data_IF_605078026847
#
_entry.id   IF_605078026847
#
_cell.length_a   1.000
_cell.length_b   1.000
_cell.length_c   1.000
_cell.angle_alpha   90.00
_cell.angle_beta   90.00
_cell.angle_gamma   90.00
#
_symmetry.space_group_name_H-M   'P 1'
#
loop_
_entity.id
_entity.type
_entity.pdbx_description
1 polymer ?
#
# COMPACT_ATOMS: atom_id res chain seq x y z
N UNK A 1 57.10 -30.26 -70.02
CA UNK A 1 57.05 -28.91 -70.73
C UNK A 1 56.34 -27.97 -69.64
N UNK A 2 57.06 -27.10 -69.02
CA UNK A 2 56.60 -25.39 -68.28
C UNK A 2 55.92 -25.72 -66.83
N UNK A 3 55.96 -24.75 -66.04
CA UNK A 3 55.99 -24.74 -64.98
C UNK A 3 54.86 -23.81 -64.79
N UNK A 4 54.19 -23.70 -63.29
CA UNK A 4 53.55 -22.05 -62.90
C UNK A 4 52.64 -22.76 -61.58
N UNK A 5 53.22 -22.58 -60.95
CA UNK A 5 53.06 -21.60 -59.16
C UNK A 5 51.19 -20.89 -58.87
N UNK A 6 50.54 -20.56 -58.01
CA UNK A 6 51.06 -20.49 -56.54
C UNK A 6 49.74 -19.84 -56.39
N UNK A 7 49.07 -20.29 -55.17
CA UNK A 7 48.72 -19.34 -53.88
C UNK A 7 48.06 -20.63 -53.24
N UNK A 8 48.47 -20.52 -52.05
CA UNK A 8 48.03 -21.21 -50.48
C UNK A 8 47.12 -19.85 -49.98
N UNK A 9 45.89 -20.58 -49.31
CA UNK A 9 45.08 -19.63 -48.26
C UNK A 9 44.74 -20.63 -47.81
N UNK A 10 45.32 -20.27 -46.24
CA UNK A 10 45.30 -20.62 -45.02
C UNK A 10 44.57 -19.87 -44.40
N UNK A 11 43.22 -20.45 -43.86
CA UNK A 11 41.53 -20.09 -43.51
C UNK A 11 41.32 -20.56 -42.44
N UNK A 12 42.26 -19.55 -41.09
CA UNK A 12 41.90 -19.71 -40.05
C UNK A 12 40.27 -19.30 -39.48
N UNK A 13 39.67 -20.10 -38.73
CA UNK A 13 38.42 -20.02 -38.20
C UNK A 13 38.29 -19.80 -36.96
N UNK A 14 38.79 -18.83 -36.04
CA UNK A 14 38.84 -18.43 -34.77
C UNK A 14 37.04 -18.55 -34.28
N UNK A 15 36.67 -19.00 -33.00
CA UNK A 15 35.71 -19.06 -32.32
C UNK A 15 34.58 -18.59 -32.02
N UNK A 16 33.49 -18.41 -31.29
CA UNK A 16 32.73 -18.24 -30.76
C UNK A 16 31.50 -19.16 -29.99
N UNK A 17 31.58 -19.11 -28.93
CA UNK A 17 30.92 -19.74 -27.74
C UNK A 17 30.04 -18.26 -27.77
N UNK A 18 28.61 -18.96 -27.56
CA UNK A 18 27.26 -18.55 -27.19
C UNK A 18 26.76 -19.41 -26.13
N UNK A 19 27.22 -18.95 -25.25
CA UNK A 19 26.58 -18.99 -23.43
C UNK A 19 25.21 -18.91 -23.40
N UNK A 20 24.26 -19.21 -23.75
CA UNK A 20 23.04 -19.21 -23.36
C UNK A 20 22.50 -18.98 -22.08
N UNK A 21 23.37 -17.42 -21.78
CA UNK A 21 22.93 -16.83 -20.22
C UNK A 21 21.23 -16.26 -20.94
N UNK A 22 20.38 -17.23 -20.55
CA UNK A 22 19.13 -16.70 -19.91
C UNK A 22 18.72 -15.57 -19.12
N UNK A 23 18.75 -14.37 -19.04
CA UNK A 23 18.84 -13.57 -18.25
C UNK A 23 17.43 -14.05 -17.35
N UNK A 24 17.51 -14.40 -16.47
CA UNK A 24 15.94 -14.70 -15.60
C UNK A 24 15.27 -13.29 -15.67
N UNK A 25 14.25 -13.42 -16.36
CA UNK A 25 13.66 -12.28 -15.97
C UNK A 25 13.09 -12.16 -14.98
N UNK A 26 13.24 -10.67 -14.35
CA UNK A 26 13.30 -10.15 -13.42
C UNK A 26 11.64 -10.26 -12.58
N UNK A 27 11.24 -11.31 -12.06
CA UNK A 27 9.98 -11.53 -11.56
C UNK A 27 9.29 -9.99 -10.60
N UNK A 28 8.36 -9.28 -11.41
CA UNK A 28 8.25 -7.85 -10.68
C UNK A 28 6.52 -8.36 -10.49
N UNK A 29 5.81 -7.49 -9.37
CA UNK A 29 6.73 -7.88 -7.98
C UNK A 29 6.91 -9.06 -7.62
N UNK A 30 7.85 -8.78 -6.69
CA UNK A 30 9.01 -9.96 -6.04
C UNK A 30 7.97 -10.34 -4.89
N UNK A 31 7.54 -11.56 -4.95
CA UNK A 31 7.08 -12.51 -3.98
C UNK A 31 7.33 -13.54 -3.30
N UNK A 32 7.91 -13.06 -1.53
CA UNK A 32 8.87 -13.63 -0.88
C UNK A 32 7.73 -14.67 -0.60
N UNK A 33 8.47 -16.66 -0.56
CA UNK A 33 8.17 -17.18 0.28
C UNK A 33 7.47 -17.26 1.57
N UNK A 34 6.42 -17.79 1.42
CA UNK A 34 5.04 -17.51 2.95
C UNK A 34 4.55 -16.29 2.81
N UNK A 35 4.50 -15.43 1.40
CA UNK A 35 3.52 -14.14 1.00
C UNK A 35 2.44 -15.17 0.13
N UNK A 36 0.82 -14.80 0.17
CA UNK A 36 0.45 -15.08 -0.97
C UNK A 36 0.08 -14.41 -2.49
N UNK A 37 0.17 -15.08 -3.52
CA UNK A 37 0.10 -14.52 -4.86
C UNK A 37 -0.73 -12.81 -4.63
N UNK A 38 -0.17 -12.06 -5.25
CA UNK A 38 -0.90 -11.06 -5.69
C UNK A 38 -1.99 -11.32 -6.03
N UNK A 39 -3.04 -10.81 -5.59
CA UNK A 39 -4.61 -11.11 -6.70
C UNK A 39 -4.72 -9.86 -7.76
N UNK A 40 -4.63 -10.80 -9.27
CA UNK A 40 -4.40 -9.82 -10.48
C UNK A 40 -5.62 -10.62 -10.79
N UNK A 41 -6.89 -9.23 -11.30
CA UNK A 41 -7.94 -9.29 -12.01
C UNK A 41 -7.74 -9.41 -13.57
N UNK A 42 -8.67 -10.57 -14.07
CA UNK A 42 -8.38 -11.19 -15.43
C UNK A 42 -8.57 -10.11 -16.59
N UNK A 43 -9.43 -8.91 -15.84
CA UNK A 43 -9.50 -8.14 -17.03
C UNK A 43 -8.63 -7.02 -16.80
N UNK A 44 -7.65 -7.09 -15.48
CA UNK A 44 -6.65 -6.25 -15.98
C UNK A 44 -5.11 -7.09 -15.59
N UNK A 45 -4.67 -7.27 -16.53
CA UNK A 45 -3.26 -8.57 -15.88
C UNK A 45 -2.37 -7.33 -16.12
N UNK A 46 -1.75 -7.97 -14.74
CA UNK A 46 -0.38 -6.63 -14.46
C UNK A 46 0.64 -7.50 -15.38
N UNK A 47 1.22 -5.57 -16.01
CA UNK A 47 2.62 -5.94 -16.60
C UNK A 47 3.43 -4.95 -16.25
N UNK A 48 4.92 -5.06 -16.59
CA UNK A 48 5.63 -3.57 -16.08
C UNK A 48 5.73 -2.66 -16.92
N UNK A 49 4.75 -2.47 -17.54
CA UNK A 49 4.38 -1.46 -19.07
C UNK A 49 3.02 -0.64 -18.22
N UNK A 50 2.35 -1.92 -18.32
CA UNK A 50 0.95 -1.17 -17.42
C UNK A 50 1.66 -0.68 -16.05
N UNK A 51 2.00 -0.67 -15.21
CA UNK A 51 2.42 -0.55 -13.99
C UNK A 51 3.15 0.43 -13.68
N UNK A 52 4.44 0.72 -14.72
CA UNK A 52 4.92 2.51 -14.79
C UNK A 52 3.81 3.19 -16.21
N UNK A 53 3.02 2.87 -16.47
CA UNK A 53 2.18 4.09 -16.81
C UNK A 53 1.12 4.46 -15.34
N UNK A 54 1.12 3.65 -15.06
CA UNK A 54 0.04 3.58 -13.28
C UNK A 54 1.22 4.81 -12.48
N UNK A 55 2.77 4.17 -12.22
CA UNK A 55 3.44 5.27 -11.83
C UNK A 55 3.16 6.56 -11.92
N UNK A 56 3.54 6.75 -13.53
CA UNK A 56 2.94 8.36 -14.01
C UNK A 56 2.10 9.03 -13.64
N UNK A 57 0.54 8.21 -13.91
CA UNK A 57 -0.32 8.47 -13.85
C UNK A 57 -0.85 8.92 -11.91
N UNK A 58 -0.16 8.01 -10.94
CA UNK A 58 -0.25 8.55 -9.86
C UNK A 58 0.10 9.75 -9.12
N UNK A 59 2.10 10.08 -9.62
CA UNK A 59 2.66 11.38 -9.63
C UNK A 59 1.95 12.04 -10.31
N UNK A 60 0.83 12.28 -11.44
CA UNK A 60 1.05 13.10 -12.37
C UNK A 60 -0.15 14.00 -11.62
N UNK A 61 0.11 15.54 -11.46
CA UNK A 61 -0.78 16.76 -10.39
C UNK A 61 -1.62 17.09 -11.67
N UNK A 62 -1.65 17.14 -13.18
CA UNK A 62 -2.24 18.06 -14.39
C UNK A 62 -3.95 16.65 -14.31
N UNK A 63 -3.72 15.80 -13.62
CA UNK A 63 -4.76 14.74 -13.62
C UNK A 63 -6.03 15.00 -12.41
N UNK A 64 -6.05 16.67 -11.39
CA UNK A 64 -6.71 17.18 -10.83
C UNK A 64 -7.37 18.60 -11.43
N UNK A 65 -8.29 18.75 -11.03
CA UNK A 65 -9.38 19.92 -11.44
C UNK A 65 -8.19 21.20 -11.67
N UNK A 66 -7.31 21.55 -10.53
CA UNK A 66 -6.42 23.00 -10.40
C UNK A 66 -5.00 22.45 -10.58
N UNK A 67 -4.62 20.71 -11.15
CA UNK A 67 -3.12 20.72 -11.40
C UNK A 67 -2.30 20.60 -9.92
N UNK A 68 -3.25 20.55 -8.74
CA UNK A 68 -2.46 21.04 -6.94
C UNK A 68 -1.85 19.55 -6.75
N UNK A 69 -3.28 18.68 -6.95
CA UNK A 69 -2.69 17.27 -6.43
C UNK A 69 -2.54 16.12 -7.03
N UNK A 70 -2.45 15.06 -6.59
CA UNK A 70 -2.00 13.70 -7.56
C UNK A 70 -2.37 12.98 -6.71
N UNK A 71 -2.63 11.67 -6.40
CA UNK A 71 -2.57 10.18 -5.56
C UNK A 71 -1.17 10.23 -4.53
N UNK A 72 0.23 10.77 -5.42
CA UNK A 72 1.09 10.77 -4.63
C UNK A 72 0.86 12.44 -3.80
N UNK A 73 0.52 12.84 -3.68
CA UNK A 73 0.10 14.01 -2.62
C UNK A 73 -0.32 13.43 -1.29
N UNK A 74 -1.06 12.89 -0.80
CA UNK A 74 -1.33 12.19 0.21
C UNK A 74 -0.82 10.82 0.50
N UNK A 75 -0.68 10.22 -0.71
CA UNK A 75 0.54 8.38 -0.58
C UNK A 75 1.84 8.77 -1.14
N UNK A 76 2.61 9.05 0.28
CA UNK A 76 3.87 9.71 -0.35
C UNK A 76 4.38 8.58 -0.33
N UNK A 77 5.91 8.66 -0.94
CA UNK A 77 6.36 6.90 -1.35
C UNK A 77 7.06 6.70 0.25
N UNK A 78 7.97 8.00 0.72
CA UNK A 78 8.79 8.34 1.35
C UNK A 78 8.03 7.99 3.00
N UNK A 79 6.67 7.80 3.30
CA UNK A 79 5.92 7.54 4.17
C UNK A 79 5.12 6.34 3.97
N UNK A 80 6.03 5.14 3.35
CA UNK A 80 5.40 4.06 3.10
C UNK A 80 3.77 4.23 2.04
N UNK A 81 3.92 5.29 1.62
CA UNK A 81 2.38 5.78 0.68
C UNK A 81 1.33 6.31 1.59
N UNK A 82 1.42 6.58 2.54
CA UNK A 82 0.31 7.71 3.39
C UNK A 82 0.81 8.93 3.55
N UNK A 83 -0.03 9.91 3.92
CA UNK A 83 0.21 11.15 4.29
C UNK A 83 1.01 11.36 5.59
N UNK A 84 1.20 11.06 6.21
CA UNK A 84 2.05 11.31 6.98
C UNK A 84 3.31 12.32 7.40
N UNK A 85 2.91 13.86 7.80
CA UNK A 85 2.55 14.05 9.30
C UNK A 85 1.24 14.42 9.73
N UNK A 86 0.28 14.45 7.95
CA UNK A 86 -0.85 15.03 8.16
C UNK A 86 -2.06 14.00 8.80
N UNK A 87 -2.60 14.64 9.43
CA UNK A 87 -3.72 14.22 10.14
C UNK A 87 -4.92 13.83 8.73
N UNK A 88 -5.05 14.54 8.34
CA UNK A 88 -6.60 14.78 7.14
C UNK A 88 -5.56 15.59 5.94
N UNK A 89 -5.15 14.92 4.96
CA UNK A 89 -5.13 14.92 3.16
C UNK A 89 -6.00 16.44 2.81
N UNK A 90 -5.12 17.54 2.58
CA UNK A 90 -5.39 18.33 1.11
C UNK A 90 -5.67 17.79 0.11
N UNK A 91 -6.82 18.49 -0.26
CA UNK A 91 -7.23 17.40 -1.77
C UNK A 91 -7.13 19.16 -2.91
N UNK A 92 -7.87 19.07 -3.95
CA UNK A 92 -7.88 20.26 -4.43
C UNK A 92 -8.24 21.79 -4.03
N UNK A 93 -8.02 23.23 -4.15
CA UNK A 93 -7.95 24.18 -3.68
C UNK A 93 -7.84 24.25 -1.85
N UNK A 94 -7.44 23.51 -1.52
CA UNK A 94 -7.15 23.01 0.08
C UNK A 94 -7.83 22.44 0.58
N UNK A 95 -9.36 21.93 0.22
CA UNK A 95 -10.09 21.14 0.48
C UNK A 95 -9.56 19.91 1.61
N UNK A 96 -10.72 19.69 2.82
CA UNK A 96 -10.07 18.62 3.51
C UNK A 96 -11.13 17.47 3.34
N UNK A 97 -10.32 16.16 3.98
CA UNK A 97 -11.17 14.96 3.90
C UNK A 97 -11.86 15.07 5.32
N UNK A 98 -11.95 13.84 5.17
CA UNK A 98 -13.06 13.43 6.62
C UNK A 98 -12.44 12.08 7.53
N UNK A 99 -11.47 11.39 6.63
CA UNK A 99 -10.97 10.31 7.64
C UNK A 99 -8.91 10.97 7.36
N UNK A 100 -8.14 9.94 7.79
CA UNK A 100 -7.20 10.26 7.89
C UNK A 100 -6.48 9.44 6.03
N UNK A 101 -5.90 9.64 5.48
CA UNK A 101 -5.34 8.95 4.36
C UNK A 101 -4.78 7.81 4.48
N UNK A 102 -5.15 6.22 4.40
CA UNK A 102 -4.57 5.05 4.90
C UNK A 102 -2.98 5.01 3.91
N UNK A 103 -1.71 4.21 4.37
CA UNK A 103 -1.18 3.76 3.92
C UNK A 103 -1.64 2.37 2.77
N UNK A 104 -0.71 2.81 1.77
CA UNK A 104 -1.44 1.51 0.52
C UNK A 104 -0.48 0.68 0.08
N UNK A 105 1.02 0.68 0.72
CA UNK A 105 1.74 -0.58 0.64
C UNK A 105 0.96 -1.93 1.17
N UNK A 106 0.76 -2.60 0.31
CA UNK A 106 0.12 -3.87 0.33
C UNK A 106 -1.27 -4.28 0.27
N UNK A 107 -1.75 -2.92 -0.49
CA UNK A 107 -3.03 -2.57 -0.31
C UNK A 107 -4.28 -3.33 -1.58
N UNK A 108 -3.02 -3.97 -2.18
CA UNK A 108 -3.56 -5.23 -3.22
C UNK A 108 -4.41 -6.51 -2.70
N UNK A 109 -3.43 -6.86 -1.47
CA UNK A 109 -4.22 -8.18 -0.83
C UNK A 109 -5.88 -7.84 -0.29
N UNK A 110 -6.05 -6.43 -0.16
CA UNK A 110 -7.50 -6.37 0.44
C UNK A 110 -8.89 -6.61 -0.91
N UNK A 111 -9.78 -7.04 0.11
CA UNK A 111 -10.70 -7.79 -0.45
C UNK A 111 -11.98 -6.56 -0.53
N UNK A 112 -11.59 -5.54 0.01
CA UNK A 112 -12.30 -4.32 0.16
C UNK A 112 -11.45 -3.24 0.49
N UNK A 113 -11.27 -2.04 0.33
CA UNK A 113 -10.83 -0.87 0.07
C UNK A 113 -11.37 0.40 1.24
N UNK A 114 -10.81 1.37 1.06
CA UNK A 114 -11.11 2.26 2.59
C UNK A 114 -11.11 1.99 3.64
N UNK A 115 -11.31 2.37 4.72
CA UNK A 115 -11.88 2.52 6.03
C UNK A 115 -13.44 1.53 6.29
N UNK A 116 -13.89 2.31 5.87
CA UNK A 116 -15.38 1.50 5.67
C UNK A 116 -15.66 0.23 4.87
N UNK A 117 -14.68 -0.24 3.99
CA UNK A 117 -14.89 -1.21 2.77
C UNK A 117 -15.75 -0.95 1.63
N UNK A 118 -15.74 0.33 1.33
CA UNK A 118 -16.65 0.64 0.38
C UNK A 118 -16.45 0.59 -0.89
N UNK A 119 -15.34 0.65 -1.23
CA UNK A 119 -14.57 -0.17 -2.76
C UNK A 119 -14.26 -1.79 -2.76
N UNK A 120 -14.91 -2.37 -3.77
CA UNK A 120 -14.64 -3.79 -3.66
C UNK A 120 -13.10 -4.19 -4.88
N UNK A 121 -12.38 -3.13 -5.48
CA UNK A 121 -11.38 -3.31 -5.97
C UNK A 121 -10.23 -1.96 -6.16
N UNK A 122 -9.28 -1.88 -6.14
CA UNK A 122 -8.28 -1.05 -6.85
C UNK A 122 -8.83 0.09 -7.34
N UNK A 123 -9.31 -0.43 -8.51
CA UNK A 123 -9.82 0.23 -9.84
C UNK A 123 -10.93 1.47 -9.19
N UNK A 124 -11.68 0.76 -8.64
CA UNK A 124 -12.99 1.72 -8.22
C UNK A 124 -12.49 1.98 -7.27
N UNK A 125 -11.80 1.78 -6.12
CA UNK A 125 -11.02 3.05 -5.01
C UNK A 125 -10.42 4.09 -5.58
N UNK A 126 -9.71 3.74 -6.73
CA UNK A 126 -9.09 5.04 -7.13
C UNK A 126 -10.22 5.79 -8.14
N UNK A 127 -10.78 5.31 -8.41
CA UNK A 127 -12.24 6.08 -9.51
C UNK A 127 -12.82 7.15 -8.71
N UNK A 128 -13.23 6.38 -7.02
CA UNK A 128 -13.67 7.01 -6.06
C UNK A 128 -13.11 8.32 -5.85
N UNK A 129 -11.24 8.29 -5.81
CA UNK A 129 -10.79 9.04 -5.08
C UNK A 129 -10.24 10.21 -5.86
N UNK A 130 -10.20 9.70 -7.46
CA UNK A 130 -10.34 10.43 -8.75
C UNK A 130 -11.39 11.58 -8.91
N UNK A 131 -12.65 11.04 -8.91
CA UNK A 131 -13.74 12.02 -9.04
C UNK A 131 -14.28 12.72 -7.76
N UNK A 132 -13.35 12.42 -6.52
CA UNK A 132 -14.21 12.60 -5.42
C UNK A 132 -13.92 14.88 -5.21
N UNK A 133 -15.08 15.22 -4.88
CA UNK A 133 -14.66 16.62 -5.19
C UNK A 133 -14.01 17.44 -4.27
N UNK A 134 -13.51 16.59 -2.91
CA UNK A 134 -12.85 17.08 -1.92
C UNK A 134 -11.33 16.69 -2.04
N UNK A 135 -11.00 15.60 -3.09
CA UNK A 135 -9.49 15.13 -3.37
C UNK A 135 -9.00 15.95 -4.35
N UNK A 136 -9.41 14.80 -6.07
CA UNK A 136 -8.95 15.24 -7.07
C UNK A 136 -9.96 16.21 -7.92
N UNK A 137 -11.20 16.12 -7.52
CA UNK A 137 -12.43 16.77 -7.95
C UNK A 137 -12.03 16.63 -9.69
N UNK A 138 -11.74 15.66 -10.71
CA UNK A 138 -10.76 15.39 -11.28
C UNK A 138 -12.48 15.71 -13.16
N UNK A 139 -11.94 16.49 -13.71
CA UNK A 139 -12.70 16.65 -15.33
C UNK A 139 -11.88 15.13 -16.10
N UNK A 140 -13.28 14.41 -16.15
CA UNK A 140 -12.83 13.02 -16.93
C UNK A 140 -12.42 13.32 -18.42
N UNK A 141 -13.09 14.43 -19.24
CA UNK A 141 -13.03 15.33 -20.61
C UNK A 141 -11.44 15.61 -20.85
N UNK A 142 -11.76 16.59 -20.18
CA UNK A 142 -10.03 17.31 -19.81
C UNK A 142 -9.05 16.67 -19.86
N UNK A 143 -8.46 15.36 -18.98
CA UNK A 143 -7.76 14.63 -18.31
C UNK A 143 -8.15 13.47 -19.66
N UNK A 144 -9.23 13.09 -20.63
CA UNK A 144 -9.01 12.34 -21.34
C UNK A 144 -8.30 12.63 -22.49
N UNK A 145 -8.66 14.28 -23.15
CA UNK A 145 -7.82 15.29 -23.85
C UNK A 145 -6.51 15.05 -23.62
N UNK A 146 -5.98 15.66 -22.40
CA UNK A 146 -4.99 15.28 -21.55
C UNK A 146 -3.73 14.13 -21.96
N UNK A 147 -4.66 12.69 -21.40
CA UNK A 147 -3.41 11.47 -21.50
C UNK A 147 -3.97 11.62 -22.88
N UNK A 148 -4.70 11.84 -24.07
CA UNK A 148 -4.43 11.77 -25.30
C UNK A 148 -3.13 12.08 -26.18
N UNK A 149 -2.87 12.95 -25.71
CA UNK A 149 -1.83 14.15 -26.08
C UNK A 149 -0.21 13.60 -25.33
N UNK A 150 -0.33 13.47 -23.79
CA UNK A 150 0.86 13.62 -23.10
C UNK A 150 1.45 12.29 -23.34
N UNK A 151 0.67 11.15 -23.18
CA UNK A 151 0.66 9.86 -23.26
C UNK A 151 0.29 8.80 -23.57
N UNK A 152 0.24 9.10 -25.53
CA UNK A 152 0.21 8.63 -26.65
C UNK A 152 0.56 7.40 -26.70
N UNK A 153 2.21 7.88 -26.40
CA UNK A 153 3.13 6.39 -26.84
C UNK A 153 2.91 5.38 -25.65
N UNK A 154 3.15 5.94 -24.42
CA UNK A 154 2.58 4.27 -23.05
C UNK A 154 1.30 4.07 -23.40
N UNK A 155 0.57 5.13 -23.98
CA UNK A 155 -1.01 3.97 -24.02
C UNK A 155 -1.19 3.46 -25.07
N UNK A 156 -0.25 3.46 -26.45
CA UNK A 156 -0.46 1.90 -27.46
C UNK A 156 0.16 1.34 -26.89
N UNK A 157 1.75 1.21 -26.01
CA UNK A 157 2.03 0.14 -25.65
C UNK A 157 1.76 -0.69 -24.47
N UNK A 158 0.89 0.14 -24.03
CA UNK A 158 0.33 -0.58 -22.57
C UNK A 158 -1.72 -1.51 -23.21
N UNK A 159 -2.08 -0.46 -24.15
CA UNK A 159 -3.22 -0.68 -24.68
C UNK A 159 -3.83 -1.44 -25.61
N UNK A 160 -2.51 -1.34 -26.68
CA UNK A 160 -2.42 -1.24 -27.92
C UNK A 160 -3.43 -0.44 -28.81
N UNK A 161 -3.92 0.30 -28.32
CA UNK A 161 -4.90 1.19 -29.00
C UNK A 161 -4.14 2.74 -28.55
N UNK A 162 -5.25 3.69 -29.04
CA UNK A 162 -5.40 5.53 -28.60
C UNK A 162 -6.33 5.40 -28.13
N UNK A 163 -7.31 5.01 -27.85
CA UNK A 163 -8.58 4.82 -27.08
C UNK A 163 -8.15 5.41 -25.51
N UNK A 164 -8.44 6.14 -24.90
CA UNK A 164 -8.32 6.75 -23.38
C UNK A 164 -9.67 6.82 -22.98
N UNK A 165 -9.67 5.91 -21.98
CA UNK A 165 -10.49 5.67 -20.35
C UNK A 165 -10.53 5.80 -19.20
N UNK A 166 -11.12 6.91 -18.62
CA UNK A 166 -10.93 6.36 -17.10
C UNK A 166 -10.75 5.31 -16.69
N UNK A 167 -11.61 4.23 -16.74
CA UNK A 167 -11.29 2.80 -16.35
C UNK A 167 -9.92 2.59 -16.35
N UNK A 168 -9.08 2.52 -18.34
CA UNK A 168 -8.28 2.47 -18.36
C UNK A 168 -6.88 2.89 -17.48
N UNK A 169 -6.97 4.50 -17.41
CA UNK A 169 -6.24 4.88 -16.08
C UNK A 169 -6.20 4.17 -15.07
N UNK A 170 -7.10 3.98 -14.24
CA UNK A 170 -7.46 3.65 -13.05
C UNK A 170 -6.59 2.12 -13.09
N UNK A 171 -7.15 1.24 -14.00
CA UNK A 171 -6.24 0.02 -14.19
C UNK A 171 -4.88 0.15 -14.60
N UNK A 172 -4.14 1.21 -15.11
CA UNK A 172 -2.93 1.57 -14.86
C UNK A 172 -2.25 1.86 -13.51
N UNK A 173 -3.00 2.69 -12.91
CA UNK A 173 -2.72 3.00 -11.22
C UNK A 173 -3.27 1.99 -10.17
N UNK A 174 -3.58 1.57 -10.64
CA UNK A 174 -4.27 -0.10 -9.90
C UNK A 174 -2.72 -1.21 -10.01
N UNK A 175 -2.52 -0.85 -11.33
CA UNK A 175 -1.10 -1.97 -11.61
C UNK A 175 -0.27 -1.78 -10.86
N UNK A 176 -0.05 -0.41 -10.55
CA UNK A 176 1.40 0.21 -9.90
C UNK A 176 1.11 0.17 -8.22
N UNK A 177 0.11 0.57 -7.75
CA UNK A 177 -0.41 -0.13 -6.36
C UNK A 177 -0.02 -1.72 -5.99
N UNK A 178 -0.86 -2.59 -7.46
CA UNK A 178 -0.30 -4.10 -7.05
C UNK A 178 1.28 -4.03 -6.93
N UNK A 179 2.22 -3.41 -7.11
CA UNK A 179 3.82 -3.86 -7.19
C UNK A 179 3.86 -2.93 -5.73
N UNK A 180 3.52 -2.54 -5.18
CA UNK A 180 3.56 -1.66 -3.75
C UNK A 180 3.91 -2.60 -2.78
N UNK A 181 4.33 -3.83 -2.72
CA UNK A 181 4.72 -5.12 -1.75
C UNK A 181 6.00 -5.24 -0.62
N UNK A 182 5.71 -4.80 0.22
CA UNK A 182 5.98 -4.58 1.56
C UNK A 182 6.57 -6.24 2.32
N UNK A 183 7.42 -6.84 2.16
CA UNK A 183 8.01 -8.02 3.07
C UNK A 183 8.96 -8.22 2.86
N UNK A 184 9.72 -7.15 3.33
CA UNK A 184 11.98 -7.89 3.80
C UNK A 184 11.83 -6.50 5.00
N UNK A 185 10.55 -7.05 5.95
CA UNK A 185 11.23 -6.15 6.91
C UNK A 185 11.89 -6.87 7.73
N UNK A 186 12.99 -7.08 9.30
CA UNK A 186 13.22 -7.26 10.05
C UNK A 186 12.60 -8.29 10.53
N UNK A 187 11.19 -8.51 10.83
CA UNK A 187 10.24 -9.37 10.60
C UNK A 187 10.39 -10.25 10.14
N UNK A 188 10.23 -9.95 8.84
CA UNK A 188 10.00 -10.75 7.42
C UNK A 188 11.25 -11.62 7.50
N UNK A 189 12.43 -11.46 7.71
CA UNK A 189 13.96 -11.65 7.47
C UNK A 189 13.84 -12.65 8.90
N UNK A 190 13.48 -12.58 10.45
CA UNK A 190 13.20 -13.28 11.46
C UNK A 190 12.34 -14.40 10.78
N UNK A 191 11.01 -14.24 10.22
CA UNK A 191 10.69 -15.00 10.17
C UNK A 191 10.97 -16.45 9.00
N UNK A 192 11.87 -15.81 7.94
CA UNK A 192 12.75 -16.67 7.11
C UNK A 192 13.82 -17.50 7.72
N UNK A 193 14.15 -17.22 9.39
CA UNK A 193 15.48 -18.23 9.97
C UNK A 193 16.41 -17.23 10.31
N UNK A 194 16.49 -16.12 9.71
CA UNK A 194 17.44 -14.51 10.32
C UNK A 194 17.11 -14.48 11.95
N UNK A 195 17.46 -15.72 12.81
CA UNK A 195 17.16 -15.19 13.94
C UNK A 195 17.73 -13.88 15.14
N UNK A 196 18.75 -13.56 14.21
CA UNK A 196 19.73 -12.58 14.79
C UNK A 196 19.04 -11.08 14.21
N UNK A 197 17.97 -10.85 13.31
CA UNK A 197 17.25 -9.87 12.48
C UNK A 197 16.06 -8.98 13.51
N UNK A 198 16.02 -9.82 14.79
CA UNK A 198 15.57 -9.26 15.76
C UNK A 198 15.73 -9.15 17.16
N UNK A 199 16.13 -7.91 17.87
CA UNK A 199 16.51 -7.70 19.21
C UNK A 199 16.07 -7.95 20.50
N UNK A 200 16.39 -8.40 21.11
CA UNK A 200 15.84 -8.46 22.41
C UNK A 200 14.24 -8.27 22.98
N UNK A 201 14.21 -7.04 22.50
CA UNK A 201 12.85 -6.34 23.07
C UNK A 201 11.90 -6.19 21.39
N UNK A 202 12.33 -6.39 20.51
CA UNK A 202 11.58 -6.99 19.60
C UNK A 202 10.50 -8.27 19.54
N UNK A 203 11.50 -9.07 20.01
CA UNK A 203 11.19 -10.87 20.24
C UNK A 203 9.99 -10.94 21.30
N UNK A 204 10.38 -9.87 22.88
CA UNK A 204 9.39 -9.76 23.69
C UNK A 204 8.23 -9.34 23.28
N UNK A 205 8.45 -8.61 22.85
CA UNK A 205 7.39 -7.57 21.78
C UNK A 205 6.43 -8.47 21.02
N UNK A 206 7.20 -9.01 20.05
CA UNK A 206 6.32 -10.25 19.41
C UNK A 206 5.89 -11.58 20.09
N UNK A 207 6.69 -11.59 21.00
CA UNK A 207 5.88 -13.15 21.92
C UNK A 207 4.75 -12.49 22.57
N UNK A 208 4.57 -11.49 23.10
CA UNK A 208 3.19 -10.84 23.88
C UNK A 208 2.24 -10.56 22.24
N UNK A 209 2.60 -9.79 21.43
CA UNK A 209 1.45 -9.32 20.38
C UNK A 209 0.86 -10.61 20.07
N UNK A 210 1.33 -11.23 19.82
CA UNK A 210 0.82 -13.03 19.43
C UNK A 210 0.45 -13.54 20.12
N UNK A 211 0.35 -13.32 21.62
CA UNK A 211 -0.25 -14.27 23.13
C UNK A 211 -2.19 -13.60 22.86
N UNK A 212 -2.35 -15.00 23.34
CA UNK A 212 -3.64 -15.28 24.00
C UNK A 212 -4.15 -13.69 25.61
N UNK A 213 -2.98 -13.15 25.80
CA UNK A 213 -2.91 -12.05 26.56
C UNK A 213 -3.51 -10.70 25.81
N UNK A 214 -2.99 -9.94 24.94
CA UNK A 214 -3.33 -9.35 24.14
C UNK A 214 -4.21 -9.04 23.01
N UNK A 215 -4.03 -10.80 22.40
CA UNK A 215 -4.50 -11.01 20.80
C UNK A 215 -4.48 -9.93 20.01
N UNK A 216 -3.21 -9.34 19.99
CA UNK A 216 -3.15 -8.11 18.27
C UNK A 216 -3.00 -8.85 17.50
N UNK A 217 -2.37 -10.27 17.24
CA UNK A 217 -2.90 -11.01 16.30
C UNK A 217 -4.19 -11.11 15.75
N UNK A 218 -5.14 -11.63 16.33
CA UNK A 218 -6.21 -12.44 16.16
C UNK A 218 -6.95 -11.10 15.36
N UNK A 219 -6.40 -10.02 14.92
CA UNK A 219 -7.19 -9.26 13.95
C UNK A 219 -5.78 -8.52 12.78
N UNK A 220 -4.25 -8.63 14.17
CA UNK A 220 -3.49 -7.71 12.83
C UNK A 220 -2.46 -9.19 12.58
N UNK A 221 -2.89 -10.29 12.15
CA UNK A 221 -2.17 -11.81 12.02
C UNK A 221 -2.20 -12.08 10.16
N UNK A 222 -1.15 -13.14 10.62
CA UNK A 222 -0.85 -13.49 9.34
C UNK A 222 0.08 -12.67 8.44
N UNK A 223 0.49 -13.61 7.29
CA UNK A 223 1.57 -13.06 6.50
C UNK A 223 1.18 -11.00 5.98
N UNK A 224 0.38 -10.99 6.23
CA UNK A 224 -0.38 -9.50 6.28
C UNK A 224 -0.54 -8.50 6.74
N UNK A 225 -0.07 -9.21 8.34
CA UNK A 225 -0.59 -8.44 9.27
C UNK A 225 -1.73 -7.80 9.63
N UNK A 226 -2.74 -8.23 9.31
CA UNK A 226 -4.27 -7.77 9.05
C UNK A 226 -4.84 -8.76 8.60
N UNK A 227 -6.39 -9.38 8.99
CA UNK A 227 -7.46 -9.83 8.83
C UNK A 227 -8.18 -9.13 7.70
N UNK A 228 -8.15 -8.59 7.17
CA UNK A 228 -9.39 -6.89 6.47
C UNK A 228 -10.75 -7.11 6.83
N UNK A 229 -11.20 -7.21 8.17
CA UNK A 229 -12.06 -7.79 8.47
C UNK A 229 -12.30 -6.06 9.39
N UNK A 230 -13.92 -5.73 9.92
CA UNK A 230 -14.08 -4.81 10.53
C UNK A 230 -14.44 -4.65 11.64
N UNK A 231 -13.41 -4.07 13.16
CA UNK A 231 -13.39 -3.88 13.74
C UNK A 231 -13.88 -2.37 14.83
N UNK A 232 -14.77 -2.26 15.72
CA UNK A 232 -14.94 -1.29 16.78
C UNK A 232 -13.84 -1.26 17.91
N UNK A 233 -12.91 -0.72 18.01
CA UNK A 233 -11.97 -0.43 19.03
C UNK A 233 -11.95 0.26 19.95
N UNK A 234 -13.44 0.76 20.11
CA UNK A 234 -14.12 1.64 21.52
C UNK A 234 -13.18 3.09 21.16
N UNK A 235 -12.81 3.75 20.19
CA UNK A 235 -11.98 5.43 19.97
C UNK A 235 -12.96 6.17 20.92
N UNK A 236 -14.55 5.62 20.72
CA UNK A 236 -15.37 7.25 21.35
C UNK A 236 -16.67 6.46 22.21
N UNK A 237 -17.04 7.27 22.67
CA UNK A 237 -18.68 6.75 23.02
C UNK A 237 -19.39 7.47 22.58
N UNK A 238 -19.30 8.45 21.28
CA UNK A 238 -19.89 8.68 20.61
C UNK A 238 -19.48 8.89 18.84
N UNK A 239 -20.25 8.31 17.89
CA UNK A 239 -19.16 8.66 16.94
C UNK A 239 -20.30 9.28 15.78
N UNK A 240 -19.45 10.47 15.41
CA UNK A 240 -20.53 10.85 14.40
C UNK A 240 -20.09 10.12 13.08
N UNK A 241 -18.88 9.77 12.61
CA UNK A 241 -18.94 8.67 11.53
C UNK A 241 -18.85 7.16 12.25
N UNK A 242 -19.84 6.58 11.19
CA UNK A 242 -20.50 5.67 11.77
C UNK A 242 -19.74 4.22 10.86
N UNK A 243 -18.82 4.61 10.41
CA UNK A 243 -18.19 3.82 9.48
C UNK A 243 -18.33 3.00 8.22
N UNK A 244 -18.10 0.93 8.47
CA UNK A 244 -19.05 0.42 7.98
C UNK A 244 -20.52 0.51 7.52
N UNK A 245 -21.45 1.15 8.63
CA UNK A 245 -22.70 1.30 8.86
C UNK A 245 -22.93 2.10 7.87
N UNK A 246 -22.17 3.83 7.26
CA UNK A 246 -22.57 4.29 6.24
C UNK A 246 -22.91 3.67 4.63
N UNK A 247 -22.11 2.70 4.60
CA UNK A 247 -22.00 1.76 3.58
C UNK A 247 -22.78 0.38 3.49
N UNK A 248 -23.77 0.11 4.67
CA UNK A 248 -24.73 -1.39 4.54
C UNK A 248 -25.89 -0.54 5.49
N UNK A 249 -25.88 -0.12 5.88
CA UNK A 249 -27.17 0.33 7.11
C UNK A 249 -27.59 -0.53 8.03
N UNK A 250 -26.40 -1.49 8.44
CA UNK A 250 -26.67 -2.22 9.53
C UNK A 250 -26.37 -1.54 10.60
N UNK A 251 -26.98 -1.43 12.01
CA UNK A 251 -26.54 -1.07 13.32
C UNK A 251 -25.58 -2.05 14.16
N UNK A 252 -25.67 -3.37 12.93
CA UNK A 252 -24.58 -4.02 13.79
C UNK A 252 -22.97 -3.65 13.24
N UNK A 253 -22.96 -3.09 12.36
CA UNK A 253 -22.02 -1.88 11.61
C UNK A 253 -21.88 -1.05 11.92
N UNK A 254 -22.04 -0.43 13.04
CA UNK A 254 -21.82 0.96 13.67
C UNK A 254 -20.65 0.94 13.99
N UNK A 255 -19.85 2.27 13.65
CA UNK A 255 -18.29 2.09 14.23
C UNK A 255 -17.10 1.35 13.42
N UNK A 256 -17.56 0.34 12.78
CA UNK A 256 -16.96 -0.45 12.87
C UNK A 256 -15.87 0.25 11.72
N UNK A 257 -14.41 -0.02 11.51
CA UNK A 257 -13.44 0.08 10.80
C UNK A 257 -12.24 -0.97 9.97
N UNK A 258 -11.89 -1.13 8.94
CA UNK A 258 -11.45 -2.16 7.95
C UNK A 258 -10.13 -2.25 9.35
N UNK A 259 -9.35 -3.34 9.60
CA UNK A 259 -8.25 -3.78 10.08
C UNK A 259 -7.26 -3.11 9.12
N UNK A 260 -6.51 -2.82 9.19
CA UNK A 260 -5.14 -1.86 8.55
C UNK A 260 -4.05 -2.71 8.45
N UNK A 261 -3.38 -3.00 7.60
CA UNK A 261 -2.16 -3.99 7.63
C UNK A 261 -1.04 -3.14 9.08
N UNK A 262 -0.48 -3.86 9.77
CA UNK A 262 0.62 -3.06 10.39
C UNK A 262 2.09 -3.08 9.63
N UNK A 263 2.33 -3.52 8.47
CA UNK A 263 3.25 -3.79 7.50
C UNK A 263 3.46 -2.43 7.48
N UNK A 264 4.83 -1.75 7.66
CA UNK A 264 5.50 -0.07 7.82
C UNK A 264 4.80 0.86 8.56
N UNK A 265 3.78 -0.04 9.70
CA UNK A 265 3.14 1.14 10.41
C UNK A 265 4.04 2.23 10.97
N UNK A 266 5.18 1.68 11.58
CA UNK A 266 6.57 2.97 11.59
C UNK A 266 6.08 4.16 11.51
N UNK A 267 6.36 4.37 9.82
CA UNK A 267 6.18 5.16 9.23
C UNK A 267 5.02 6.15 8.81
N UNK A 268 3.98 6.00 9.52
CA UNK A 268 2.82 6.46 9.09
C UNK A 268 1.67 7.10 9.80
N UNK A 269 2.46 7.59 10.99
CA UNK A 269 1.75 8.48 12.06
C UNK A 269 1.18 10.05 11.26
N UNK A 270 0.09 10.60 11.79
CA UNK A 270 -0.64 9.78 12.55
C UNK A 270 -1.54 8.50 12.34
N UNK A 271 -1.96 8.47 13.65
CA UNK A 271 -3.28 6.95 13.51
C UNK A 271 -4.39 6.68 13.72
N UNK A 272 -5.49 5.80 13.39
CA UNK A 272 -6.57 5.87 13.12
C UNK A 272 -7.47 6.50 12.48
N UNK A 273 -8.47 6.24 11.93
CA UNK A 273 -9.13 6.54 10.59
C UNK A 273 -10.05 7.99 10.77
N UNK A 274 -9.64 8.24 11.71
CA UNK A 274 -10.32 9.64 12.10
C UNK A 274 -10.23 11.19 11.56
N UNK A 275 -11.20 11.91 11.36
CA UNK A 275 -10.85 12.89 10.94
C UNK A 275 -11.83 14.25 11.42
N UNK A 276 -11.82 15.42 11.45
CA UNK A 276 -12.39 16.84 12.66
C UNK A 276 -13.66 16.32 13.09
N UNK A 277 -14.53 15.30 12.22
CA UNK A 277 -15.67 14.77 13.09
C UNK A 277 -15.37 14.48 14.45
N UNK A 278 -14.61 13.25 14.33
CA UNK A 278 -14.33 12.42 15.98
C UNK A 278 -12.57 12.61 15.95
N UNK A 279 -12.18 13.98 16.82
CA UNK A 279 -10.58 13.87 17.27
C UNK A 279 -10.01 12.78 18.02
N UNK A 280 -9.71 11.44 17.23
CA UNK A 280 -9.42 10.61 18.44
C UNK A 280 -8.12 9.98 17.80
N UNK A 281 -7.28 11.13 16.63
CA UNK A 281 -6.15 10.80 16.19
C UNK A 281 -4.98 10.20 17.10
N UNK A 282 -3.69 9.20 17.26
CA UNK A 282 -2.72 9.13 17.83
C UNK A 282 -1.95 9.35 17.29
N UNK A 283 -0.75 10.34 17.70
CA UNK A 283 0.43 10.65 16.90
C UNK A 283 1.62 9.50 16.86
N UNK A 284 1.64 8.72 18.08
CA UNK A 284 2.62 8.01 18.33
C UNK A 284 1.76 6.63 18.66
N UNK A 285 3.08 5.58 18.30
CA UNK A 285 2.52 4.04 18.40
C UNK A 285 2.17 3.97 20.30
N UNK A 286 3.12 4.35 21.27
CA UNK A 286 3.10 4.45 22.48
C UNK A 286 1.66 4.81 23.13
N UNK A 287 0.97 5.98 22.09
CA UNK A 287 -0.62 5.97 22.43
C UNK A 287 -1.80 4.98 21.97
N UNK A 288 -1.28 4.15 20.40
CA UNK A 288 -1.57 3.49 20.25
C UNK A 288 -1.55 2.13 21.35
N UNK A 289 -1.02 1.99 21.86
CA UNK A 289 -0.83 1.03 22.54
C UNK A 289 -1.77 1.48 23.97
N UNK A 290 -1.83 2.79 24.42
CA UNK A 290 -1.93 2.42 25.77
C UNK A 290 -3.61 2.88 25.51
N UNK A 291 -3.98 3.17 24.49
CA UNK A 291 -5.47 2.84 23.98
C UNK A 291 -6.22 1.44 23.99
N UNK A 292 -5.16 0.40 23.79
CA UNK A 292 -5.60 -1.04 24.14
C UNK A 292 -5.67 -1.61 25.48
N UNK A 293 -4.29 -0.99 25.77
CA UNK A 293 -4.24 -1.71 27.35
C UNK A 293 -5.05 -0.77 28.11
N UNK A 294 -5.89 0.38 27.83
CA UNK A 294 -7.16 0.74 28.55
C UNK A 294 -7.77 -0.07 28.19
N UNK A 295 -8.41 -0.83 27.16
CA UNK A 295 -9.36 -1.44 26.80
C UNK A 295 -10.53 -0.64 26.02
N UNK A 296 -10.34 0.82 25.27
CA UNK A 296 -11.36 1.26 24.44
C UNK A 296 -12.99 1.96 25.56
N UNK A 297 -13.32 2.84 25.07
CA UNK A 297 -14.43 3.34 25.45
C UNK A 297 -15.74 2.16 25.38
N UNK A 298 -16.54 1.95 26.00
CA UNK A 298 -17.87 1.20 26.27
C UNK A 298 -18.76 1.75 25.01
N UNK A 299 -19.05 0.97 23.62
CA UNK A 299 -19.65 1.05 22.57
C UNK A 299 -20.74 -0.10 22.42
N UNK A 300 -21.77 -0.19 21.87
CA UNK A 300 -22.53 -1.60 21.46
C UNK A 300 -21.95 -2.77 20.73
N UNK A 301 -20.79 -1.44 19.18
CA UNK A 301 -20.66 -2.96 18.11
C UNK A 301 -18.62 -3.24 18.41
N UNK A 302 -18.56 -2.54 20.18
CA UNK A 302 -16.97 -3.04 20.31
C UNK A 302 -16.47 -4.13 20.49
N UNK A 303 -15.49 -4.22 20.06
CA UNK A 303 -14.70 -6.00 19.98
C UNK A 303 -14.05 -5.94 21.42
N UNK A 304 -14.78 -7.44 21.39
CA UNK A 304 -14.82 -7.89 23.13
C UNK A 304 -13.42 -8.34 23.17
N UNK A 305 -12.43 -8.42 22.52
CA UNK A 305 -10.79 -8.58 22.48
C UNK A 305 -10.48 -7.49 23.03
N UNK A 306 -11.09 -6.23 22.66
CA UNK A 306 -10.49 -4.85 23.35
C UNK A 306 -10.88 -4.85 24.63
N UNK A 307 -10.19 -5.20 25.47
CA UNK A 307 -10.10 -5.08 27.24
C UNK A 307 -8.99 -4.51 27.62
N UNK A 308 -8.81 -4.37 28.94
CA UNK A 308 -7.79 -3.48 29.65
C UNK A 308 -6.64 -5.10 29.70
N UNK A 309 -5.47 -4.52 29.61
CA UNK A 309 -4.88 -5.65 29.61
C UNK A 309 -3.91 -5.60 30.65
N UNK A 310 -3.19 -4.53 31.40
CA UNK A 310 -2.89 -4.26 32.87
C UNK A 310 -1.53 -4.45 32.40
N UNK A 311 -0.69 -4.28 31.07
CA UNK A 311 0.79 -4.10 30.70
C UNK A 311 1.37 -3.08 31.48
N UNK A 312 2.94 -3.51 31.93
CA UNK A 312 3.57 -2.63 31.95
C UNK A 312 4.49 -1.87 31.42
N UNK A 313 5.20 -0.76 31.80
CA UNK A 313 5.96 0.06 30.93
C UNK A 313 6.97 -0.75 29.82
N UNK A 314 7.58 -1.85 30.18
CA UNK A 314 8.68 -2.56 29.70
C UNK A 314 7.59 -3.28 28.43
N UNK A 315 6.33 -3.70 28.58
CA UNK A 315 5.85 -4.42 27.80
C UNK A 315 5.39 -3.92 26.87
N UNK A 316 4.56 -2.53 27.44
CA UNK A 316 4.30 -1.56 26.03
C UNK A 316 5.73 -1.08 25.16
N UNK A 317 6.58 -0.39 25.86
CA UNK A 317 7.84 -0.41 24.85
C UNK A 317 7.96 -1.71 23.64
N UNK A 318 7.86 -2.54 24.74
CA UNK A 318 8.61 -4.05 23.67
C UNK A 318 7.57 -4.11 22.60
N UNK A 319 6.60 -3.94 22.68
CA UNK A 319 5.71 -4.07 21.53
C UNK A 319 5.10 -2.98 20.45
N UNK A 320 5.94 -1.80 20.93
CA UNK A 320 6.02 -0.57 20.18
C UNK A 320 7.45 -0.68 18.99
N UNK A 321 8.23 -1.84 20.28
CA UNK A 321 9.46 -2.04 19.65
C UNK A 321 9.37 -3.00 17.88
N UNK A 322 8.67 -3.71 18.63
CA UNK A 322 8.04 -4.98 17.46
C UNK A 322 7.24 -4.20 16.66
N UNK A 323 6.41 -3.33 16.64
CA UNK A 323 6.14 -2.63 15.49
C UNK A 323 7.14 -1.90 14.98
N UNK A 324 7.70 -1.57 15.26
CA UNK A 324 9.15 -0.35 14.69
C UNK A 324 9.93 -2.02 13.77
N UNK A 325 10.05 -3.24 13.96
CA UNK A 325 10.43 -4.06 13.18
C UNK A 325 9.24 -4.64 12.08
N UNK A 326 8.31 -4.20 11.76
CA UNK A 326 7.64 -3.91 11.00
C UNK A 326 7.60 -3.27 9.59
N UNK A 327 8.38 -2.42 9.89
CA UNK A 327 9.08 -1.56 8.59
C UNK A 327 10.13 -2.09 7.69
N UNK A 328 9.69 -2.05 6.36
CA UNK A 328 10.20 -2.39 5.46
C UNK A 328 10.82 -1.45 5.09
N UNK A 329 12.30 -1.14 4.81
CA UNK A 329 12.90 0.52 4.04
C UNK A 329 12.85 -0.03 2.19
N UNK A 330 12.65 -1.38 1.78
CA UNK A 330 13.20 -1.66 0.33
C UNK A 330 12.44 -0.47 -0.18
N UNK A 331 10.34 -0.81 -0.14
CA UNK A 331 9.52 -0.43 -0.53
C UNK A 331 9.63 1.08 -0.23
N UNK A 332 10.43 2.16 0.24
CA UNK A 332 10.10 3.58 0.59
C UNK A 332 11.14 4.38 -0.11
N UNK A 333 12.47 3.42 0.01
CA UNK A 333 13.46 3.69 -1.16
C UNK A 333 13.84 3.60 -2.60
N UNK A 334 12.62 2.50 -2.73
CA UNK A 334 13.27 1.50 -4.38
C UNK A 334 12.75 2.90 -5.19
N UNK A 335 13.59 3.29 -6.51
CA UNK A 335 13.13 4.02 -7.17
C UNK A 335 12.46 3.57 -8.42
N UNK A 336 12.06 2.88 -8.36
CA UNK A 336 10.83 2.17 -9.30
C UNK A 336 9.36 2.89 -8.34
N UNK A 337 9.35 3.30 -7.19
CA UNK A 337 7.90 3.71 -6.95
C UNK A 337 8.31 5.17 -6.37
N UNK A 338 9.45 5.82 -7.09
CA UNK A 338 9.78 7.56 -6.85
C UNK A 338 8.86 8.28 -7.51
N UNK A 339 8.71 9.29 -7.35
CA UNK A 339 8.31 10.32 -8.62
C UNK A 339 9.30 10.16 -9.84
N UNK A 340 8.60 9.66 -11.01
CA UNK A 340 8.90 9.52 -12.69
C UNK A 340 9.53 11.52 -13.08
N UNK A 341 8.81 12.28 -12.81
CA UNK A 341 9.03 13.82 -12.96
C UNK A 341 10.56 14.32 -12.54
N UNK A 342 11.33 13.61 -11.52
CA UNK A 342 12.31 14.22 -10.76
C UNK A 342 13.72 13.59 -10.93
#
# INVERSE_FOLDING_TARGET
MKYAALLVLLCMTVACSTDDTVATVEQWPHIPAGFPPVPVPADNPLTKEKAELGRFLFYDKQLSLDGTVSCASCHRSATAFSDAPNQISAGVESRRGQRNSPMIVNAAYAPTLFWDGRAPSLEEQAMAAFLSPVEMAADTFAVAAYLRRQYADRWVRVFGDTTVTMMRAMQAIASFERTLISANSRYDKFLRGDTAALSTSERRGMRLFFSDRTMCGECHGGPLLTDNKFHNIGLFFHYFDKGRYDVTGNLDDEALFRTPTLRNVALSAPYMATGDADPGIMMTLEQVVDHYNDGGKPFATKDKRVRKLGLSDQEKRDLVEFMKALTDSSVITDPRFADPFR
#
